data_IF_701221595173
#
_entry.id   IF_701221595173
#
_cell.length_a   1.000
_cell.length_b   1.000
_cell.length_c   1.000
_cell.angle_alpha   90.00
_cell.angle_beta   90.00
_cell.angle_gamma   90.00
#
_symmetry.space_group_name_H-M   'P 1'
#
loop_
_entity.id
_entity.type
_entity.pdbx_description
1 polymer ?
#
# COMPACT_ATOMS: atom_id res chain seq x y z
N UNK A 1 -6.85 -2.26 14.00
CA UNK A 1 -7.12 -3.16 13.09
C UNK A 1 -7.65 -4.67 13.14
N UNK A 2 -8.65 -4.85 12.40
CA UNK A 2 -9.69 -5.69 12.47
C UNK A 2 -9.44 -6.72 11.06
N UNK A 3 -9.79 -8.31 11.26
CA UNK A 3 -9.83 -9.02 9.72
C UNK A 3 -11.01 -9.37 9.81
N UNK A 4 -11.90 -9.93 8.77
CA UNK A 4 -12.97 -10.19 8.48
C UNK A 4 -12.38 -11.37 7.52
N UNK A 5 -13.83 -12.31 7.43
CA UNK A 5 -13.49 -13.45 6.17
C UNK A 5 -14.86 -13.48 5.75
N UNK A 6 -14.74 -13.01 4.50
CA UNK A 6 -15.75 -13.28 3.38
C UNK A 6 -15.42 -14.23 2.63
N UNK A 7 -16.76 -15.22 2.30
CA UNK A 7 -16.69 -15.99 1.06
C UNK A 7 -17.10 -15.37 -0.72
N UNK A 8 -16.18 -15.75 -1.37
CA UNK A 8 -16.85 -14.80 -2.55
C UNK A 8 -18.22 -14.73 -3.28
N UNK A 9 -19.09 -15.74 -3.04
CA UNK A 9 -19.90 -16.15 -3.30
C UNK A 9 -21.28 -15.33 -2.03
N UNK A 10 -20.80 -15.00 -1.07
CA UNK A 10 -21.54 -14.04 -0.25
C UNK A 10 -21.33 -12.32 -1.03
N UNK A 11 -20.70 -12.16 -1.78
CA UNK A 11 -20.32 -10.64 -2.15
C UNK A 11 -21.33 -10.88 -3.61
N UNK A 12 -22.57 -9.23 -3.16
CA UNK A 12 -23.40 -9.47 -4.06
C UNK A 12 -22.69 -8.95 -5.27
N UNK A 13 -23.38 -9.68 -6.23
CA UNK A 13 -23.10 -9.54 -8.47
C UNK A 13 -23.75 -8.27 -8.56
N UNK A 14 -23.36 -6.95 -8.58
CA UNK A 14 -23.76 -6.56 -10.17
C UNK A 14 -24.67 -7.08 -10.92
N UNK A 15 -25.64 -6.40 -11.01
CA UNK A 15 -26.76 -6.86 -12.13
C UNK A 15 -25.96 -6.00 -13.39
N UNK A 16 -25.11 -4.90 -13.86
CA UNK A 16 -24.69 -4.36 -14.78
C UNK A 16 -23.49 -3.36 -14.45
N UNK A 17 -22.79 -3.01 -15.57
CA UNK A 17 -21.61 -1.93 -15.29
C UNK A 17 -22.29 -0.98 -14.29
N UNK A 18 -22.90 -0.51 -14.93
CA UNK A 18 -23.85 0.86 -14.26
C UNK A 18 -24.60 0.47 -13.35
N UNK A 19 -24.58 -0.75 -12.66
CA UNK A 19 -25.59 -0.35 -11.45
C UNK A 19 -24.65 0.17 -10.14
N UNK A 20 -25.28 0.40 -9.36
CA UNK A 20 -24.91 1.14 -7.73
C UNK A 20 -24.49 -0.03 -6.60
N UNK A 21 -23.09 -0.02 -6.69
CA UNK A 21 -22.66 -1.00 -5.80
C UNK A 21 -23.39 -1.41 -4.51
N UNK A 22 -22.86 -2.23 -3.29
CA UNK A 22 -23.85 -2.47 -2.19
C UNK A 22 -22.34 -1.85 -1.35
N UNK A 23 -22.48 -1.31 -0.31
CA UNK A 23 -21.84 -0.76 0.74
C UNK A 23 -21.07 -1.88 1.32
N UNK A 24 -19.89 -1.89 1.87
CA UNK A 24 -19.25 -2.78 2.32
C UNK A 24 -19.60 -2.79 3.74
N UNK A 25 -20.48 -2.57 4.41
CA UNK A 25 -20.93 -2.00 5.56
C UNK A 25 -22.36 -2.90 5.87
N UNK A 26 -22.80 -3.20 4.50
CA UNK A 26 -23.81 -4.21 4.27
C UNK A 26 -23.35 -5.39 4.31
N UNK A 27 -22.35 -6.05 3.69
CA UNK A 27 -21.48 -6.95 3.67
C UNK A 27 -20.74 -7.47 4.62
N UNK A 28 -20.12 -6.96 5.36
CA UNK A 28 -19.03 -7.06 6.76
C UNK A 28 -19.43 -6.66 7.86
N UNK A 29 -19.53 -6.81 9.54
CA UNK A 29 -20.12 -6.03 10.25
C UNK A 29 -19.13 -4.88 10.56
N UNK A 30 -18.90 -4.46 10.14
CA UNK A 30 -17.89 -2.94 10.14
C UNK A 30 -18.48 -2.52 11.40
N UNK A 31 -17.40 -1.85 12.05
CA UNK A 31 -17.53 -0.32 13.18
C UNK A 31 -18.21 1.06 12.21
N UNK A 32 -18.66 1.71 13.70
CA UNK A 32 -18.60 2.94 12.93
C UNK A 32 -17.53 3.39 12.93
N UNK A 33 -16.65 4.29 11.94
CA UNK A 33 -15.73 4.61 11.66
C UNK A 33 -14.61 3.64 10.79
N UNK A 34 -14.93 2.22 11.24
CA UNK A 34 -14.14 1.31 10.23
C UNK A 34 -14.12 1.52 8.58
N UNK A 35 -12.67 1.51 7.83
CA UNK A 35 -12.76 1.44 6.63
C UNK A 35 -12.16 -0.10 6.50
N UNK A 36 -12.59 -0.56 5.30
CA UNK A 36 -11.61 -1.19 4.77
C UNK A 36 -10.13 -0.89 3.99
N UNK A 37 -8.89 -1.64 4.56
CA UNK A 37 -7.72 -1.30 3.80
C UNK A 37 -7.29 -2.03 2.81
N UNK A 38 -7.71 -3.55 3.22
CA UNK A 38 -7.07 -4.68 1.72
C UNK A 38 -7.33 -5.40 1.51
N UNK A 39 -7.93 -6.32 0.73
CA UNK A 39 -8.85 -7.60 0.62
C UNK A 39 -7.40 -8.21 0.02
N UNK A 40 -7.55 -9.67 0.67
CA UNK A 40 -6.93 -10.78 0.53
C UNK A 40 -7.40 -11.79 -0.09
N UNK A 41 -7.28 -12.69 -1.45
CA UNK A 41 -7.63 -13.61 -1.70
C UNK A 41 -7.05 -14.96 -1.03
N UNK A 42 -7.34 -15.93 0.33
CA UNK A 42 -6.67 -16.49 0.59
C UNK A 42 -6.47 -17.85 0.30
N UNK A 43 -7.59 -18.25 -0.72
CA UNK A 43 -7.38 -19.68 -2.02
C UNK A 43 -6.02 -19.77 -2.81
N UNK A 44 -5.54 -18.20 -3.24
CA UNK A 44 -4.26 -18.18 -3.67
C UNK A 44 -2.65 -17.96 -2.55
N UNK A 45 -3.30 -17.97 -1.41
CA UNK A 45 -2.02 -18.08 -0.70
C UNK A 45 -1.24 -19.78 -0.34
N UNK A 46 -0.04 -19.88 -0.23
CA UNK A 46 0.12 -21.35 0.43
C UNK A 46 0.22 -20.91 1.92
N UNK A 47 0.75 -22.12 2.42
CA UNK A 47 0.32 -22.24 3.77
C UNK A 47 1.79 -21.51 4.59
N UNK A 48 3.21 -21.31 4.25
CA UNK A 48 4.16 -20.92 4.78
C UNK A 48 4.22 -19.14 4.46
N UNK A 49 3.21 -18.81 4.21
CA UNK A 49 3.50 -17.09 4.14
C UNK A 49 2.87 -16.16 5.51
N UNK A 50 3.45 -14.98 5.50
CA UNK A 50 3.08 -13.98 6.57
C UNK A 50 1.76 -12.89 6.12
N UNK A 51 1.54 -12.07 6.84
CA UNK A 51 0.83 -11.01 6.87
C UNK A 51 1.97 -9.91 7.50
N UNK A 52 2.05 -8.86 6.14
CA UNK A 52 3.18 -7.89 7.36
C UNK A 52 2.19 -6.65 7.13
N UNK A 53 2.14 -5.59 8.28
CA UNK A 53 1.49 -4.87 8.38
C UNK A 53 2.04 -3.52 8.48
N UNK A 54 1.67 -2.65 8.33
CA UNK A 54 2.32 -1.04 8.10
C UNK A 54 0.90 -0.15 9.00
N UNK A 55 1.59 0.68 9.49
CA UNK A 55 0.45 1.69 10.44
C UNK A 55 1.06 3.10 10.06
N UNK A 56 0.43 3.92 10.09
CA UNK A 56 0.45 5.62 9.40
C UNK A 56 1.42 5.74 10.87
N UNK A 57 1.24 5.75 11.97
CA UNK A 57 2.49 6.01 13.13
C UNK A 57 4.14 5.31 12.52
N UNK A 58 3.88 4.32 11.34
CA UNK A 58 5.27 3.70 11.24
C UNK A 58 5.60 2.25 11.98
N UNK A 59 4.63 2.25 12.90
CA UNK A 59 5.13 0.99 13.40
C UNK A 59 4.42 -0.25 12.29
N UNK A 60 5.05 -1.74 12.45
CA UNK A 60 5.40 -2.85 11.93
C UNK A 60 5.08 -4.33 12.08
N UNK A 61 4.21 -5.04 11.74
CA UNK A 61 3.99 -6.04 12.35
C UNK A 61 4.10 -7.65 11.60
N UNK A 62 4.83 -8.77 11.69
CA UNK A 62 4.79 -9.71 11.00
C UNK A 62 3.99 -10.94 11.65
N UNK A 63 3.18 -11.22 11.06
CA UNK A 63 2.39 -12.49 11.16
C UNK A 63 1.98 -13.79 10.36
N UNK A 64 1.94 -15.14 11.04
CA UNK A 64 1.84 -16.23 10.17
C UNK A 64 0.58 -16.17 9.60
N UNK A 65 0.19 -16.90 8.79
CA UNK A 65 -1.28 -16.67 8.11
C UNK A 65 -1.88 -17.20 9.01
N UNK A 66 -1.53 -18.79 9.29
CA UNK A 66 -2.01 -19.53 10.56
C UNK A 66 -3.10 -19.29 11.91
N UNK A 67 -2.26 -17.84 12.03
CA UNK A 67 -3.11 -17.30 13.35
C UNK A 67 -4.23 -16.39 12.27
N UNK A 68 -4.56 -16.64 11.33
CA UNK A 68 -6.08 -16.17 10.85
C UNK A 68 -6.80 -17.18 9.91
N UNK A 69 -6.35 -18.73 10.44
CA UNK A 69 -7.03 -19.74 9.80
C UNK A 69 -8.65 -19.68 10.34
N UNK A 70 -8.83 -19.11 11.21
CA UNK A 70 -10.35 -19.41 12.23
C UNK A 70 -10.79 -17.80 12.31
N UNK A 71 -11.56 -17.49 11.37
CA UNK A 71 -11.89 -16.04 11.75
C UNK A 71 -13.08 -16.14 12.02
N UNK A 72 -13.69 -15.58 13.08
CA UNK A 72 -15.39 -15.66 13.42
C UNK A 72 -16.00 -14.31 12.90
N UNK A 73 -17.22 -14.52 12.33
CA UNK A 73 -18.00 -13.61 11.72
C UNK A 73 -18.00 -12.46 12.08
N UNK A 74 -17.70 -11.95 13.81
CA UNK A 74 -17.31 -10.99 14.29
C UNK A 74 -16.29 -10.55 13.76
N UNK A 75 -15.10 -10.70 12.98
CA UNK A 75 -14.36 -10.68 12.81
C UNK A 75 -13.04 -11.12 14.20
N UNK A 76 -11.84 -10.57 13.62
CA UNK A 76 -10.38 -10.76 14.71
C UNK A 76 -9.70 -9.61 14.47
N UNK A 77 -9.54 -9.59 15.80
CA UNK A 77 -8.17 -8.23 16.06
C UNK A 77 -7.20 -8.97 15.05
N UNK A 78 -6.48 -8.22 14.30
CA UNK A 78 -5.35 -8.35 13.55
C UNK A 78 -4.27 -7.62 13.88
N UNK A 79 -4.02 -6.44 14.44
CA UNK A 79 -3.35 -5.77 15.43
C UNK A 79 -3.77 -4.80 16.32
N UNK A 80 -2.97 -4.60 17.34
CA UNK A 80 -3.52 -3.56 18.27
C UNK A 80 -2.94 -2.31 17.73
N UNK A 81 -3.62 -1.30 17.68
CA UNK A 81 -3.39 0.10 16.90
C UNK A 81 -3.38 1.09 18.32
N UNK A 82 -2.04 1.47 18.14
CA UNK A 82 -2.46 3.35 19.14
C UNK A 82 -3.65 4.07 18.94
N UNK A 83 -3.60 5.11 19.67
CA UNK A 83 -5.06 5.93 19.86
C UNK A 83 -4.65 6.80 18.42
N UNK A 84 -5.64 6.90 17.82
CA UNK A 84 -5.74 7.78 16.62
C UNK A 84 -4.58 7.07 15.60
N UNK A 85 -3.97 5.56 15.38
CA UNK A 85 -3.20 5.45 14.60
C UNK A 85 -4.26 4.15 13.28
N UNK A 86 -3.53 4.40 12.15
CA UNK A 86 -4.81 3.18 11.05
C UNK A 86 -3.31 2.73 10.49
N UNK A 87 -4.38 1.71 10.26
CA UNK A 87 -3.70 0.56 9.42
C UNK A 87 -3.37 0.93 7.72
N UNK A 88 -1.84 1.30 7.20
CA UNK A 88 -2.40 1.60 6.04
C UNK A 88 -1.69 0.59 4.84
N UNK A 89 -0.88 -0.51 5.15
CA UNK A 89 -0.98 -1.91 4.48
C UNK A 89 -0.67 -3.12 5.22
N UNK A 90 -1.44 -3.79 4.31
CA UNK A 90 -0.91 -5.30 4.50
C UNK A 90 -0.65 -5.89 3.37
N UNK A 91 0.21 -6.35 3.23
CA UNK A 91 1.21 -7.02 2.28
C UNK A 91 1.51 -8.63 2.20
N UNK A 92 0.99 -9.78 1.56
CA UNK A 92 1.82 -11.48 2.04
C UNK A 92 3.40 -11.17 1.73
N UNK A 93 3.82 -12.09 2.77
CA UNK A 93 5.12 -11.61 2.78
C UNK A 93 5.63 -13.47 2.99
N UNK A 94 6.63 -13.88 2.31
CA UNK A 94 7.55 -15.00 2.17
C UNK A 94 8.79 -15.75 3.24
N UNK A 95 8.79 -15.05 4.28
CA UNK A 95 10.29 -14.26 5.30
C UNK A 95 11.58 -14.12 4.66
N UNK A 96 11.74 -13.79 3.45
CA UNK A 96 12.87 -13.36 2.70
C UNK A 96 12.93 -12.10 2.16
N UNK A 97 11.90 -11.12 1.98
CA UNK A 97 11.42 -10.03 1.29
C UNK A 97 12.23 -8.61 1.88
N UNK A 98 12.41 -7.91 1.27
CA UNK A 98 12.35 -6.43 1.60
C UNK A 98 11.53 -5.49 1.76
N UNK A 99 11.16 -4.92 3.03
CA UNK A 99 10.10 -3.72 3.03
C UNK A 99 9.86 -2.54 2.63
N UNK A 100 9.67 -1.74 1.75
CA UNK A 100 9.83 -0.64 1.55
C UNK A 100 8.49 0.45 2.24
N UNK A 101 8.93 1.43 2.76
CA UNK A 101 7.44 1.90 3.67
C UNK A 101 7.92 3.47 3.05
N UNK A 102 7.00 4.04 2.80
CA UNK A 102 7.34 5.83 2.31
C UNK A 102 6.27 6.65 3.16
N UNK A 103 6.62 7.84 3.76
CA UNK A 103 5.94 9.16 4.04
C UNK A 103 6.01 10.39 3.57
N UNK A 104 4.58 10.56 4.07
CA UNK A 104 4.03 11.96 3.36
C UNK A 104 5.26 13.12 3.18
N UNK A 105 5.99 13.51 4.20
CA UNK A 105 7.20 14.14 4.16
C UNK A 105 8.44 13.89 2.92
N UNK A 106 7.98 12.95 1.92
CA UNK A 106 9.04 12.41 1.20
C UNK A 106 10.35 11.60 1.21
N UNK A 107 10.03 11.45 2.57
CA UNK A 107 11.32 10.08 3.38
C UNK A 107 10.84 8.65 2.68
N UNK A 108 11.59 7.57 2.44
CA UNK A 108 11.73 6.52 2.71
C UNK A 108 12.64 5.41 3.42
N UNK A 109 12.03 4.03 3.70
CA UNK A 109 12.91 2.96 4.35
C UNK A 109 12.88 1.91 3.69
N UNK A 110 13.90 0.87 3.27
CA UNK A 110 14.03 0.14 3.06
C UNK A 110 14.61 -1.06 4.12
N UNK A 111 14.04 -2.14 4.23
CA UNK A 111 14.38 -3.06 5.41
C UNK A 111 14.46 -4.38 5.47
N UNK A 112 15.18 -5.06 5.14
CA UNK A 112 14.61 -6.86 5.63
C UNK A 112 13.68 -7.40 6.62
N UNK A 113 12.55 -7.78 5.68
CA UNK A 113 11.54 -8.70 6.88
C UNK A 113 11.85 -9.26 7.94
N UNK A 114 12.91 -9.93 7.89
CA UNK A 114 13.46 -10.68 8.68
C UNK A 114 13.74 -10.04 10.27
N UNK A 115 14.23 -8.35 10.19
CA UNK A 115 14.62 -7.60 11.02
C UNK A 115 13.30 -7.77 11.70
N UNK A 116 12.14 -8.04 11.64
CA UNK A 116 10.77 -7.97 12.21
C UNK A 116 10.10 -9.45 12.48
N UNK A 117 10.41 -10.24 13.74
CA UNK A 117 10.23 -11.12 14.09
C UNK A 117 8.86 -11.62 14.48
N UNK A 118 8.38 -12.80 13.71
CA UNK A 118 7.26 -13.18 13.76
C UNK A 118 6.51 -13.00 15.18
N UNK A 119 4.81 -12.66 15.20
CA UNK A 119 4.42 -11.62 16.13
C UNK A 119 2.93 -12.46 16.38
N UNK A 120 2.24 -13.25 17.25
CA UNK A 120 1.12 -13.42 17.25
C UNK A 120 -0.20 -12.46 16.81
N UNK A 121 -1.35 -12.70 16.50
CA UNK A 121 -1.89 -11.34 15.59
C UNK A 121 -2.63 -10.30 17.10
N UNK A 122 -2.79 -10.46 18.59
CA UNK A 122 -2.67 -9.05 19.51
C UNK A 122 -2.01 -8.54 19.54
N UNK A 123 -0.65 -8.41 19.03
CA UNK A 123 0.59 -7.79 19.49
C UNK A 123 -0.08 -6.38 18.81
N UNK A 124 1.01 -5.49 19.26
CA UNK A 124 0.90 -4.31 18.76
C UNK A 124 2.39 -4.39 17.38
N UNK A 125 3.00 -4.87 17.80
CA UNK A 125 4.05 -4.50 16.57
C UNK A 125 5.38 -4.20 17.06
N UNK A 126 6.23 -3.47 16.49
CA UNK A 126 7.74 -2.79 16.39
C UNK A 126 7.71 -1.76 15.87
N UNK A 127 8.58 -0.53 15.98
CA UNK A 127 8.74 0.52 15.25
C UNK A 127 9.49 0.42 13.70
N UNK A 128 8.91 0.29 12.75
CA UNK A 128 9.42 0.09 11.19
C UNK A 128 9.88 1.71 10.64
N UNK A 129 9.76 2.53 10.82
CA UNK A 129 10.82 3.76 10.45
C UNK A 129 10.54 4.52 11.81
N UNK A 130 11.28 5.65 12.00
CA UNK A 130 11.05 6.88 13.01
C UNK A 130 10.62 7.86 11.99
N UNK A 131 9.46 8.09 12.34
CA UNK A 131 8.93 9.46 11.45
C UNK A 131 9.65 11.03 12.53
N UNK A 132 9.44 11.82 11.32
CA UNK A 132 10.05 12.96 11.46
C UNK A 132 8.35 13.74 12.43
N UNK A 133 8.85 14.68 13.23
CA UNK A 133 7.14 15.91 13.63
C UNK A 133 6.46 15.87 12.57
N UNK A 134 4.91 15.80 12.34
CA UNK A 134 4.34 15.84 11.36
C UNK A 134 4.11 14.80 10.24
N UNK A 135 5.28 13.60 10.25
CA UNK A 135 5.17 12.96 9.29
C UNK A 135 4.28 11.49 9.70
N UNK A 136 3.86 11.41 8.02
CA UNK A 136 3.10 9.52 8.61
C UNK A 136 3.23 8.75 7.38
N UNK A 137 3.48 7.64 7.48
CA UNK A 137 3.57 6.74 6.51
C UNK A 137 2.06 7.01 5.69
N UNK A 138 2.45 6.98 4.12
CA UNK A 138 1.07 6.69 3.21
C UNK A 138 1.71 5.87 2.35
N UNK A 139 2.57 4.60 2.34
CA UNK A 139 2.13 3.63 1.45
C UNK A 139 3.41 2.56 1.94
N UNK A 140 3.48 1.47 1.70
CA UNK A 140 4.13 0.38 1.96
C UNK A 140 4.06 -0.48 1.22
N UNK A 141 5.34 -1.09 0.14
CA UNK A 141 5.02 -2.24 -0.10
C UNK A 141 6.42 -3.55 -0.12
N UNK A 142 6.60 -4.92 -0.98
CA UNK A 142 6.97 -5.84 -0.91
C UNK A 142 7.78 -5.69 -2.21
N UNK A 143 9.43 -5.61 -1.81
CA UNK A 143 10.75 -6.09 -2.88
C UNK A 143 10.66 -7.77 -2.81
N UNK A 144 10.37 -8.60 -3.70
CA UNK A 144 11.34 -9.34 -3.83
C UNK A 144 13.13 -9.27 -4.00
N UNK A 145 13.56 -10.44 -3.74
CA UNK A 145 15.11 -10.28 -3.68
C UNK A 145 16.07 -10.57 -5.32
N UNK A 146 14.91 -11.51 -5.29
CA UNK A 146 15.32 -11.72 -7.09
C UNK A 146 14.63 -10.96 -8.45
N UNK A 147 13.86 -9.55 -8.05
CA UNK A 147 13.21 -8.77 -8.58
C UNK A 147 13.59 -7.79 -9.34
N UNK A 148 14.59 -7.96 -10.18
CA UNK A 148 15.80 -6.98 -10.74
C UNK A 148 14.38 -5.41 -11.34
N UNK A 149 13.86 -6.25 -11.48
CA UNK A 149 12.72 -5.20 -12.51
C UNK A 149 11.46 -4.17 -11.37
N UNK A 150 11.28 -4.73 -10.15
CA UNK A 150 10.88 -3.77 -9.23
C UNK A 150 11.15 -2.44 -9.09
N UNK A 151 9.85 -1.27 -9.15
CA UNK A 151 10.36 0.02 -9.09
C UNK A 151 9.80 -0.01 -7.37
N UNK A 152 9.88 1.70 -7.99
CA UNK A 152 9.21 2.19 -6.34
C UNK A 152 8.62 3.84 -7.39
N UNK A 153 7.31 3.62 -7.60
CA UNK A 153 6.47 5.00 -8.14
C UNK A 153 6.31 5.39 -6.74
N UNK A 154 6.10 7.15 -7.01
CA UNK A 154 5.67 7.94 -5.41
C UNK A 154 5.32 9.02 -6.04
N UNK A 155 4.23 9.38 -5.83
CA UNK A 155 3.01 10.53 -6.29
C UNK A 155 2.42 11.15 -5.37
N UNK A 156 2.80 12.77 -5.34
CA UNK A 156 2.00 13.67 -4.80
C UNK A 156 0.78 14.31 -4.84
N UNK A 157 0.32 15.21 -3.77
CA UNK A 157 -0.65 15.78 -4.17
C UNK A 157 -1.32 15.98 -5.46
N UNK A 158 -0.40 17.30 -5.49
CA UNK A 158 -0.59 18.08 -7.08
C UNK A 158 -0.45 17.16 -8.26
N UNK A 159 -0.47 16.14 -7.97
CA UNK A 159 -0.19 14.77 -9.54
C UNK A 159 1.33 15.06 -9.96
N UNK A 160 2.65 15.63 -9.00
CA UNK A 160 3.55 14.89 -9.25
C UNK A 160 3.88 14.02 -9.20
N UNK A 161 4.47 12.98 -10.11
CA UNK A 161 4.69 11.55 -9.60
C UNK A 161 6.41 11.15 -10.63
N UNK A 162 6.99 9.85 -9.92
CA UNK A 162 8.27 9.91 -10.14
C UNK A 162 8.55 8.15 -9.97
N UNK A 163 8.93 7.27 -10.99
CA UNK A 163 9.17 6.12 -11.05
C UNK A 163 10.91 6.07 -10.67
N UNK A 164 11.54 4.97 -9.84
CA UNK A 164 12.79 4.85 -9.20
C UNK A 164 13.08 3.52 -9.79
N UNK A 165 14.03 2.74 -9.76
CA UNK A 165 14.58 1.52 -9.54
C UNK A 165 14.52 1.35 -7.79
N UNK A 166 13.95 -0.21 -7.72
CA UNK A 166 14.53 -0.36 -5.92
C UNK A 166 15.57 -0.49 -5.85
N UNK A 167 16.45 -0.44 -6.48
CA UNK A 167 18.10 -0.57 -6.15
C UNK A 167 18.46 0.60 -5.22
N UNK A 168 17.70 1.60 -5.93
CA UNK A 168 18.48 3.31 -5.24
C UNK A 168 17.76 3.32 -4.21
N UNK A 169 17.14 2.41 -3.70
CA UNK A 169 16.81 2.31 -2.11
C UNK A 169 17.95 1.61 -1.12
N UNK A 170 18.50 2.07 -0.41
CA UNK A 170 19.58 1.20 -0.02
C UNK A 170 19.11 0.63 1.21
N UNK A 171 19.33 -1.00 1.64
CA UNK A 171 19.08 -1.23 2.51
C UNK A 171 19.34 -0.96 4.05
N UNK A 172 18.65 -1.16 4.90
CA UNK A 172 18.70 -0.26 6.42
C UNK A 172 18.21 -1.40 7.40
N UNK A 173 18.79 -1.04 8.50
CA UNK A 173 17.98 -1.34 9.87
C UNK A 173 16.71 -0.95 10.47
N UNK A 174 15.60 -1.43 10.21
CA UNK A 174 14.21 -0.90 10.26
C UNK A 174 14.40 -0.07 11.51
N UNK A 175 13.26 0.96 11.88
CA UNK A 175 13.24 1.95 13.12
C UNK A 175 14.35 2.76 12.80
N UNK A 176 14.91 2.87 11.19
CA UNK A 176 15.73 4.47 11.12
C UNK A 176 15.14 5.00 10.62
N UNK A 177 15.52 6.25 10.37
CA UNK A 177 14.96 7.66 10.02
C UNK A 177 14.88 7.20 8.02
N UNK A 178 15.48 6.72 7.42
CA UNK A 178 15.27 6.56 5.96
C UNK A 178 16.34 7.45 5.58
N UNK A 179 15.79 7.52 3.87
CA UNK A 179 16.72 8.41 3.59
C UNK A 179 15.82 9.56 2.44
N UNK A 180 15.82 10.46 2.28
CA UNK A 180 15.23 11.60 1.27
C UNK A 180 14.49 10.58 -0.16
N UNK A 181 13.06 10.50 -0.58
CA UNK A 181 12.73 9.86 -0.88
C UNK A 181 11.89 11.01 -2.57
N UNK A 182 11.59 11.94 -1.67
CA UNK A 182 10.56 13.16 -2.62
C UNK A 182 11.06 14.33 -2.20
N UNK A 183 11.66 15.15 -3.27
CA UNK A 183 11.64 16.32 -2.71
C UNK A 183 10.39 17.37 -3.02
N UNK A 184 9.80 17.45 -1.72
CA UNK A 184 8.37 18.34 -1.56
C UNK A 184 8.94 19.80 -1.85
N UNK A 185 8.16 20.37 -2.23
CA UNK A 185 8.28 22.01 -3.12
C UNK A 185 6.74 22.80 -2.87
N UNK A 186 6.33 23.71 -2.98
CA UNK A 186 5.08 24.27 -2.86
C UNK A 186 4.30 23.84 -4.23
N UNK A 187 4.78 23.46 -5.29
CA UNK A 187 4.43 23.37 -6.49
C UNK A 187 3.97 21.90 -6.19
N UNK A 188 4.49 20.92 -5.83
CA UNK A 188 4.41 19.39 -5.80
C UNK A 188 3.67 19.19 -4.58
N UNK A 189 2.72 19.66 -3.48
CA UNK A 189 2.35 19.54 -2.33
C UNK A 189 3.20 18.33 -1.79
N UNK A 190 2.39 17.69 -0.88
CA UNK A 190 3.01 16.23 -0.07
C UNK A 190 2.93 15.10 -0.85
N UNK A 191 3.72 14.14 -0.18
CA UNK A 191 3.63 12.45 -0.93
C UNK A 191 2.06 11.70 -0.61
N UNK A 192 1.05 11.71 -1.43
CA UNK A 192 0.20 11.22 -1.31
C UNK A 192 0.24 9.53 -1.02
N UNK A 193 1.15 8.92 -2.01
CA UNK A 193 1.02 7.35 -2.51
C UNK A 193 2.60 7.04 -2.51
N UNK A 194 3.17 5.89 -1.80
CA UNK A 194 4.71 5.41 -2.31
C UNK A 194 4.37 3.73 -2.59
N UNK A 195 4.22 3.29 -3.70
CA UNK A 195 3.96 1.81 -4.24
C UNK A 195 5.17 1.27 -4.74
N UNK A 196 5.29 0.15 -4.93
CA UNK A 196 6.11 -0.86 -5.66
C UNK A 196 5.30 -1.65 -6.87
N UNK A 197 5.86 -1.15 -7.67
CA UNK A 197 5.25 -0.90 -9.26
C UNK A 197 6.09 -1.77 -10.04
N UNK A 198 5.74 -2.54 -11.04
CA UNK A 198 6.77 -2.91 -12.54
C UNK A 198 5.65 -2.35 -13.88
N UNK A 199 6.65 -2.91 -15.06
CA UNK A 199 6.66 -1.68 -16.00
C UNK A 199 5.26 -2.17 -17.04
N UNK A 200 4.50 -3.37 -16.33
CA UNK A 200 3.39 -3.41 -17.16
C UNK A 200 1.84 -3.15 -16.45
N UNK A 201 2.61 -3.03 -14.98
CA UNK A 201 1.50 -2.56 -14.12
C UNK A 201 0.60 -1.23 -14.93
N UNK A 202 -0.41 -1.05 -14.15
CA UNK A 202 -0.87 0.13 -14.29
C UNK A 202 -1.71 0.93 -12.79
N UNK A 203 -1.97 2.33 -12.72
CA UNK A 203 -2.00 2.99 -11.94
C UNK A 203 -3.58 3.58 -11.97
N UNK A 204 -4.27 3.48 -10.89
CA UNK A 204 -5.60 4.02 -11.24
C UNK A 204 -5.41 5.37 -10.10
N UNK A 205 -5.49 6.67 -10.48
CA UNK A 205 -5.39 7.35 -9.47
C UNK A 205 -6.95 8.07 -9.43
N UNK A 206 -7.09 8.52 -8.06
CA UNK A 206 -8.75 9.41 -7.40
C UNK A 206 -8.48 10.38 -7.17
N UNK A 207 -9.16 11.69 -7.19
CA UNK A 207 -9.09 13.08 -6.77
C UNK A 207 -9.65 12.97 -5.85
N UNK A 208 -9.58 14.05 -5.21
CA UNK A 208 -10.21 14.93 -4.05
C UNK A 208 -11.86 14.96 -4.25
N UNK A 209 -11.85 15.43 -5.89
CA UNK A 209 -13.57 15.58 -6.19
C UNK A 209 -13.91 13.93 -7.54
N UNK A 210 -13.45 13.68 -6.81
CA UNK A 210 -13.62 11.83 -7.33
C UNK A 210 -13.66 11.61 -8.67
N UNK A 211 -12.35 12.10 -9.37
CA UNK A 211 -12.29 12.35 -10.65
C UNK A 211 -11.05 10.76 -10.55
N UNK A 212 -11.48 9.75 -11.83
CA UNK A 212 -10.39 8.71 -12.04
C UNK A 212 -9.67 8.66 -13.12
N UNK A 213 -8.50 8.67 -12.74
CA UNK A 213 -7.38 8.52 -13.93
C UNK A 213 -6.96 7.12 -14.16
N UNK A 214 -6.68 6.35 -14.95
CA UNK A 214 -5.93 5.19 -15.27
C UNK A 214 -4.86 5.70 -16.21
N UNK A 215 -3.77 5.00 -16.11
CA UNK A 215 -2.16 5.52 -16.59
C UNK A 215 -0.99 3.99 -16.74
N UNK A 216 -0.77 3.81 -17.82
CA UNK A 216 0.33 2.85 -17.63
C UNK A 216 1.39 3.36 -17.14
N UNK A 217 2.72 2.16 -16.57
CA UNK A 217 3.54 2.13 -16.08
C UNK A 217 4.62 2.85 -16.81
N UNK A 218 4.56 1.71 -17.81
CA UNK A 218 5.31 2.21 -19.00
C UNK A 218 5.62 4.04 -19.70
N UNK A 219 4.58 4.96 -19.70
CA UNK A 219 4.57 5.88 -19.73
C UNK A 219 4.74 7.09 -19.16
N UNK A 220 5.77 6.62 -17.82
CA UNK A 220 6.59 7.42 -16.68
C UNK A 220 7.98 7.14 -16.34
N UNK A 221 8.50 7.33 -17.12
CA UNK A 221 10.09 7.62 -17.39
C UNK A 221 10.88 7.12 -15.93
N UNK A 222 11.49 6.00 -15.82
CA UNK A 222 12.13 5.42 -14.58
C UNK A 222 13.27 6.91 -14.07
N UNK A 223 13.68 7.12 -12.95
CA UNK A 223 14.78 8.31 -12.94
C UNK A 223 15.57 7.67 -11.98
N UNK A 224 16.89 8.00 -12.26
CA UNK A 224 18.09 7.79 -11.34
C UNK A 224 17.86 8.58 -10.04
N UNK A 225 17.94 9.52 -10.03
CA UNK A 225 17.83 10.60 -8.78
C UNK A 225 16.83 10.01 -7.94
N UNK A 226 16.71 9.46 -7.04
CA UNK A 226 15.22 9.42 -5.64
C UNK A 226 14.80 10.78 -5.50
N UNK A 227 16.06 11.68 -5.02
CA UNK A 227 15.23 12.98 -4.17
C UNK A 227 14.91 14.58 -5.15
N UNK A 228 14.29 13.90 -5.87
CA UNK A 228 13.44 14.72 -6.59
C UNK A 228 12.03 15.16 -6.94
N UNK A 229 11.72 16.00 -6.67
CA UNK A 229 10.24 16.55 -7.16
C UNK A 229 9.32 15.84 -8.24
N UNK A 230 10.00 14.71 -9.01
CA UNK A 230 9.29 13.93 -9.87
C UNK A 230 9.22 15.29 -11.34
N UNK A 231 8.01 14.32 -12.13
CA UNK A 231 7.76 15.42 -13.19
C UNK A 231 5.58 15.50 -13.07
N UNK A 232 5.26 16.44 -13.90
CA UNK A 232 3.86 16.52 -13.74
C UNK A 232 3.30 14.73 -14.57
N UNK A 233 2.54 14.16 -13.43
CA UNK A 233 2.55 12.69 -14.67
C UNK A 233 0.80 13.18 -14.72
N UNK A 234 -0.10 13.70 -13.91
CA UNK A 234 -1.17 13.78 -14.32
C UNK A 234 -1.77 15.53 -13.90
N UNK A 235 -2.88 15.83 -15.12
CA UNK A 235 -3.42 17.10 -14.84
C UNK A 235 -4.58 17.05 -13.90
N UNK A 236 -4.88 17.89 -13.37
CA UNK A 236 -5.64 17.94 -11.96
C UNK A 236 -6.53 19.20 -12.46
N UNK A 237 -7.93 18.96 -12.18
CA UNK A 237 -8.95 20.37 -12.29
C UNK A 237 -8.02 21.68 -11.01
N UNK A 238 -8.85 22.75 -11.70
CA UNK A 238 -7.94 23.41 -10.51
C UNK A 238 -8.72 23.48 -9.32
N UNK A 239 -7.98 23.05 -8.23
CA UNK A 239 -8.13 23.42 -6.88
C UNK A 239 -8.32 21.47 -6.55
N UNK A 240 -8.37 20.55 -7.59
CA UNK A 240 -8.12 19.50 -7.11
C UNK A 240 -7.03 18.77 -6.85
N UNK A 241 -6.93 17.83 -5.86
CA UNK A 241 -5.63 16.75 -5.62
C UNK A 241 -5.92 15.44 -5.68
N UNK A 242 -4.79 14.58 -5.81
CA UNK A 242 -5.22 13.35 -5.59
C UNK A 242 -4.94 12.92 -4.31
N UNK A 243 -5.99 12.28 -3.98
CA UNK A 243 -6.31 11.61 -2.39
C UNK A 243 -5.59 9.91 -2.57
N UNK A 244 -6.12 9.21 -3.44
CA UNK A 244 -5.12 7.95 -3.81
C UNK A 244 -5.18 7.26 -4.87
N UNK A 245 -4.13 6.04 -4.55
CA UNK A 245 -3.79 5.28 -6.04
C UNK A 245 -4.27 4.34 -5.61
N UNK A 246 -4.13 3.34 -6.77
CA UNK A 246 -4.38 1.59 -7.21
C UNK A 246 -3.34 1.01 -7.94
N UNK A 247 -3.11 0.36 -7.19
CA UNK A 247 -2.10 -0.84 -8.32
C UNK A 247 -2.96 -1.78 -8.80
N UNK A 248 -3.03 -1.98 -10.25
CA UNK A 248 -3.44 -3.30 -11.27
C UNK A 248 -2.28 -3.97 -11.66
N UNK A 249 -1.87 -5.05 -11.49
CA UNK A 249 -1.01 -5.95 -12.20
C UNK A 249 -1.04 -5.94 -13.27
N UNK A 250 0.17 -6.06 -14.03
CA UNK A 250 -0.16 -6.28 -15.73
C UNK A 250 -0.69 -7.68 -15.96
N UNK A 251 -0.70 -9.06 -14.91
CA UNK A 251 -1.28 -10.06 -15.31
C UNK A 251 -2.74 -10.25 -15.23
N UNK A 252 -3.34 -8.66 -14.53
CA UNK A 252 -4.95 -9.19 -14.03
C UNK A 252 -5.31 -8.19 -15.12
N UNK A 253 -4.13 -7.73 -15.75
CA UNK A 253 -5.07 -6.76 -17.11
C UNK A 253 -4.96 -7.90 -18.43
N UNK A 254 -4.61 -8.46 -18.46
CA UNK A 254 -4.28 -9.67 -20.08
C UNK A 254 -5.18 -10.65 -19.45
N UNK A 255 -5.79 -10.96 -18.47
CA UNK A 255 -6.76 -11.71 -17.76
C UNK A 255 -7.84 -11.32 -18.33
N UNK A 256 -8.31 -9.76 -18.57
CA UNK A 256 -9.64 -9.29 -18.36
C UNK A 256 -9.84 -8.91 -20.37
N UNK A 257 -8.38 -9.39 -20.70
CA UNK A 257 -8.52 -8.83 -22.45
C UNK A 257 -8.97 -9.94 -23.21
N UNK A 258 -8.43 -11.04 -22.06
CA UNK A 258 -8.56 -12.97 -22.60
C UNK A 258 -10.12 -12.67 -22.33
N UNK A 259 -11.06 -12.28 -22.03
CA UNK A 259 -12.74 -12.95 -21.83
C UNK A 259 -13.85 -11.84 -22.86
#
# INVERSE_FOLDING_TARGET
GRTYRLKAYEVPEAGSRNSRGTAMVNVLPLAVGESVTTMIDLERIHEDVNLFMVTEFGVVKRTAIEEYRNIRRSGLNAINLDEGDHLISVNVTTGNQDILIGTKLGIAIRFSESDVRLMKRAAHGVRGIKLNTGDVVVGAGVLNADESEAQVFTISEEGFGKRNDAEAYTLQKRGGKGSKNFKITNKTGDVVAVEVVHNDDEVMLISEQGKIIRFNMNDIAVKKGKAISGVKTQNLDEGDKVASIAVIPGAEIEDEEAE
#
